data_IF_870199979814
#
_entry.id   IF_870199979814
#
_cell.length_a   1.000
_cell.length_b   1.000
_cell.length_c   1.000
_cell.angle_alpha   90.00
_cell.angle_beta   90.00
_cell.angle_gamma   90.00
#
_symmetry.space_group_name_H-M   'P 1'
#
loop_
_entity.id
_entity.type
_entity.pdbx_description
1 polymer ?
#
# COMPACT_ATOMS: atom_id res chain seq x y z
N UNK A 1 13.59 -11.47 -23.65
CA UNK A 1 13.02 -10.94 -24.26
C UNK A 1 12.92 -9.21 -24.25
N UNK A 2 13.06 -8.15 -24.79
CA UNK A 2 13.31 -7.35 -24.71
C UNK A 2 11.99 -6.30 -24.87
N UNK A 3 11.45 -5.15 -23.96
CA UNK A 3 10.28 -4.89 -23.47
C UNK A 3 9.75 -3.90 -25.10
N UNK A 4 10.29 -3.81 -25.60
CA UNK A 4 9.87 -3.72 -27.03
C UNK A 4 9.16 -5.03 -28.08
N UNK A 5 9.73 -6.10 -27.72
CA UNK A 5 9.58 -7.37 -28.23
C UNK A 5 8.18 -7.49 -27.36
N UNK A 6 8.13 -7.37 -26.44
CA UNK A 6 6.83 -7.56 -24.91
C UNK A 6 5.61 -6.67 -25.67
N UNK A 7 5.93 -5.87 -25.97
CA UNK A 7 4.84 -5.10 -26.26
C UNK A 7 4.03 -5.00 -27.88
N UNK A 8 5.14 -5.51 -28.78
CA UNK A 8 4.87 -6.25 -29.84
C UNK A 8 4.20 -7.63 -29.62
N UNK A 9 4.76 -8.06 -28.65
CA UNK A 9 3.68 -9.25 -28.52
C UNK A 9 2.41 -9.55 -28.18
N UNK A 10 1.94 -8.58 -27.12
CA UNK A 10 0.88 -8.20 -26.42
C UNK A 10 -0.09 -7.72 -27.23
N UNK A 11 0.19 -6.76 -28.61
CA UNK A 11 -0.78 -6.21 -29.30
C UNK A 11 -0.25 -4.30 -29.45
N UNK A 12 1.11 -3.82 -29.15
CA UNK A 12 1.28 -2.92 -29.63
C UNK A 12 0.89 -1.84 -28.34
N UNK A 13 1.36 -0.20 -28.61
CA UNK A 13 1.00 0.45 -27.64
C UNK A 13 -0.05 0.81 -27.81
N UNK A 14 -1.00 1.53 -26.48
CA UNK A 14 -2.00 1.02 -26.40
C UNK A 14 -3.47 0.31 -26.95
N UNK A 15 -2.94 -0.38 -26.91
CA UNK A 15 -3.63 -1.78 -27.21
C UNK A 15 -4.54 -2.88 -26.10
N UNK A 16 -4.20 -2.39 -25.04
CA UNK A 16 -4.75 -3.18 -23.99
C UNK A 16 -6.21 -2.00 -23.44
N UNK A 17 -7.11 -2.25 -22.70
CA UNK A 17 -8.44 -1.88 -21.72
C UNK A 17 -7.61 -2.80 -20.53
N UNK A 18 -7.29 -3.47 -20.31
CA UNK A 18 -7.41 -3.81 -18.40
C UNK A 18 -6.42 -4.55 -18.56
N UNK A 19 -5.26 -4.98 -17.61
CA UNK A 19 -4.30 -5.53 -16.95
C UNK A 19 -4.84 -5.60 -15.79
N UNK A 20 -4.17 -7.67 -15.68
CA UNK A 20 -4.97 -8.41 -13.81
C UNK A 20 -3.38 -8.58 -13.72
N UNK A 21 -2.97 -8.15 -12.63
CA UNK A 21 -2.55 -9.37 -11.53
C UNK A 21 -2.99 -10.03 -10.87
N UNK A 22 -3.73 -11.25 -10.47
CA UNK A 22 -4.25 -12.03 -8.97
C UNK A 22 -3.48 -13.29 -8.60
N UNK A 23 -2.94 -12.44 -7.34
CA UNK A 23 -1.97 -13.16 -6.70
C UNK A 23 -0.36 -13.54 -7.32
N UNK A 24 -0.22 -13.05 -8.08
CA UNK A 24 0.94 -12.75 -9.54
C UNK A 24 2.17 -12.09 -8.82
N UNK A 25 1.81 -10.90 -8.72
CA UNK A 25 2.69 -9.32 -9.04
C UNK A 25 3.99 -9.53 -7.73
N UNK A 26 3.90 -10.10 -6.84
CA UNK A 26 5.41 -10.03 -6.11
C UNK A 26 6.31 -10.59 -6.98
N UNK A 27 5.96 -11.89 -7.77
CA UNK A 27 6.86 -12.58 -8.48
C UNK A 27 7.23 -11.97 -9.27
N UNK A 28 7.36 -10.77 -9.82
CA UNK A 28 7.27 -10.12 -11.19
C UNK A 28 8.51 -9.41 -10.94
N UNK A 29 9.63 -8.96 -12.10
CA UNK A 29 10.15 -7.71 -12.10
C UNK A 29 9.71 -6.51 -12.49
N UNK A 30 8.38 -5.68 -11.38
CA UNK A 30 8.36 -4.60 -11.68
C UNK A 30 9.00 -3.76 -12.11
N UNK A 31 9.77 -3.16 -12.27
CA UNK A 31 9.90 -2.02 -13.26
C UNK A 31 9.94 -2.44 -14.77
N UNK A 32 9.95 -3.82 -14.96
CA UNK A 32 10.05 -4.33 -16.82
C UNK A 32 8.20 -4.59 -16.69
N UNK A 33 7.78 -4.86 -15.86
CA UNK A 33 6.16 -5.21 -16.19
C UNK A 33 5.26 -3.92 -15.98
N UNK A 34 5.80 -2.81 -15.01
CA UNK A 34 5.66 -1.74 -15.32
C UNK A 34 5.53 -0.43 -16.64
N UNK A 35 6.74 -0.89 -17.06
CA UNK A 35 7.12 -0.22 -18.32
C UNK A 35 6.23 -0.75 -19.36
N UNK A 36 6.29 -2.08 -19.41
CA UNK A 36 5.10 -2.63 -20.87
C UNK A 36 3.89 -2.52 -20.19
N UNK A 37 3.05 -2.23 -19.10
CA UNK A 37 2.22 -2.10 -18.75
C UNK A 37 1.39 -0.81 -18.96
N UNK A 38 2.49 0.28 -18.62
CA UNK A 38 2.31 1.77 -19.45
C UNK A 38 2.21 1.95 -20.42
N UNK A 39 2.97 1.15 -21.48
CA UNK A 39 3.01 1.34 -23.07
C UNK A 39 1.68 0.73 -23.68
N UNK A 40 1.33 -0.98 -23.33
CA UNK A 40 0.16 -1.44 -23.61
C UNK A 40 -1.26 -1.11 -23.37
N UNK A 41 -0.95 -0.27 -22.16
CA UNK A 41 -2.60 -0.26 -21.96
C UNK A 41 -3.00 1.44 -22.34
N UNK A 42 -4.53 1.44 -22.75
CA UNK A 42 -5.08 2.59 -23.43
C UNK A 42 -4.82 3.97 -22.49
N UNK A 43 -4.35 4.75 -23.07
CA UNK A 43 -4.22 6.22 -22.31
C UNK A 43 -5.69 6.58 -21.63
N UNK A 44 -6.76 6.32 -22.47
CA UNK A 44 -7.57 6.65 -21.74
C UNK A 44 -8.57 5.31 -21.58
N UNK A 45 -9.09 5.35 -20.38
CA UNK A 45 -9.95 4.26 -20.26
C UNK A 45 -9.14 2.99 -19.75
N UNK A 46 -7.83 3.29 -19.84
CA UNK A 46 -6.97 1.63 -19.39
C UNK A 46 -6.53 1.44 -17.81
N UNK A 47 -7.08 0.42 -17.30
CA UNK A 47 -6.98 0.25 -15.75
C UNK A 47 -5.83 -0.91 -15.39
N UNK A 48 -5.38 -1.06 -14.73
CA UNK A 48 -4.40 -1.76 -14.16
C UNK A 48 -4.96 -1.85 -12.76
N UNK A 49 -5.09 -3.53 -12.71
CA UNK A 49 -6.15 -4.06 -11.11
C UNK A 49 -4.68 -5.22 -10.91
N UNK A 50 -3.89 -5.39 -9.30
CA UNK A 50 -3.42 -5.97 -8.47
C UNK A 50 -4.14 -6.53 -7.62
N UNK A 51 -3.91 -7.67 -6.93
CA UNK A 51 -4.44 -8.39 -5.63
C UNK A 51 -3.78 -9.67 -5.14
N UNK A 52 -4.19 -9.58 -3.89
CA UNK A 52 -3.59 -10.84 -3.02
C UNK A 52 -4.57 -11.25 -2.04
N UNK A 53 -5.07 -12.43 -1.86
CA UNK A 53 -5.80 -12.40 -1.00
C UNK A 53 -4.74 -13.68 -0.01
N UNK A 54 -4.87 -13.58 1.58
CA UNK A 54 -3.99 -13.78 2.65
C UNK A 54 -4.95 -14.73 3.82
N UNK A 55 -6.04 -13.69 3.57
CA UNK A 55 -6.55 -14.62 4.91
C UNK A 55 -8.04 -15.15 4.77
N UNK A 56 -8.10 -16.25 5.59
CA UNK A 56 -9.57 -16.62 5.21
C UNK A 56 -10.43 -16.65 6.40
N UNK A 57 -11.90 -16.16 6.62
CA UNK A 57 -12.10 -16.26 7.25
C UNK A 57 -13.79 -17.12 7.30
N UNK A 58 -13.26 -18.21 8.44
CA UNK A 58 -14.45 -19.20 8.01
C UNK A 58 -15.63 -19.53 9.18
N UNK A 59 -15.01 -19.44 10.76
CA UNK A 59 -15.65 -19.18 12.39
C UNK A 59 -14.56 -18.83 13.58
N UNK A 60 -15.39 -18.45 14.33
CA UNK A 60 -14.74 -18.53 15.41
C UNK A 60 -13.83 -19.59 16.37
N UNK A 61 -14.15 -20.72 15.55
CA UNK A 61 -13.27 -21.49 15.95
C UNK A 61 -12.47 -22.06 15.65
N UNK A 62 -12.20 -22.00 13.91
CA UNK A 62 -11.71 -22.37 13.30
C UNK A 62 -10.60 -21.10 12.91
N UNK A 63 -10.69 -20.13 12.73
CA UNK A 63 -10.21 -19.02 12.13
C UNK A 63 -8.17 -18.95 13.49
N UNK A 64 -8.77 -19.17 14.93
CA UNK A 64 -7.49 -18.62 15.69
C UNK A 64 -6.88 -19.90 15.35
N UNK A 65 -6.98 -21.42 15.04
CA UNK A 65 -6.25 -22.25 14.17
C UNK A 65 -5.83 -22.03 13.42
N UNK A 66 -5.91 -21.42 12.30
CA UNK A 66 -5.72 -20.99 10.86
C UNK A 66 -4.50 -19.89 11.52
N UNK A 67 -4.79 -18.76 11.77
CA UNK A 67 -3.74 -18.04 12.56
C UNK A 67 -2.57 -17.96 13.01
N UNK A 68 -2.66 -19.66 13.94
CA UNK A 68 -1.52 -19.87 14.32
C UNK A 68 -0.96 -20.79 13.40
N UNK A 69 -1.28 -21.63 12.39
CA UNK A 69 -0.79 -21.79 11.20
C UNK A 69 0.08 -20.76 10.65
N UNK A 70 -0.76 -19.65 10.14
CA UNK A 70 -0.25 -18.16 9.55
C UNK A 70 0.97 -18.24 10.39
N UNK A 71 1.04 -18.06 11.65
CA UNK A 71 1.88 -17.40 12.74
C UNK A 71 3.42 -18.49 11.90
N UNK A 72 3.09 -19.47 12.53
CA UNK A 72 4.29 -20.65 12.33
C UNK A 72 4.94 -20.73 10.73
N UNK A 73 4.70 -20.02 9.98
CA UNK A 73 4.96 -19.96 8.74
C UNK A 73 6.41 -18.64 8.69
N UNK A 74 6.14 -18.16 9.69
CA UNK A 74 7.26 -17.17 9.53
C UNK A 74 8.67 -17.26 9.12
N UNK A 75 9.30 -17.78 9.89
CA UNK A 75 10.78 -18.51 9.79
C UNK A 75 10.86 -19.06 8.51
N UNK A 76 10.01 -19.38 7.49
CA UNK A 76 10.27 -20.25 6.19
C UNK A 76 9.74 -18.90 4.81
N UNK A 77 9.52 -17.78 5.71
CA UNK A 77 8.52 -17.29 4.03
C UNK A 77 10.33 -16.40 3.67
N UNK A 78 10.06 -16.45 2.25
CA UNK A 78 10.73 -15.66 1.26
C UNK A 78 10.53 -13.76 2.04
N UNK A 79 11.51 -12.78 0.83
CA UNK A 79 10.94 -11.87 1.43
C UNK A 79 9.61 -11.44 0.12
N UNK A 80 9.76 -12.28 -1.31
CA UNK A 80 8.59 -12.06 -1.89
C UNK A 80 7.02 -12.50 -1.45
N UNK A 81 7.15 -14.05 -0.53
CA UNK A 81 6.39 -14.29 -0.07
C UNK A 81 5.36 -12.84 1.12
N UNK A 82 6.34 -12.03 2.01
CA UNK A 82 6.35 -11.60 3.06
C UNK A 82 5.29 -10.00 2.17
N UNK A 83 5.82 -10.16 0.71
CA UNK A 83 5.29 -9.00 0.00
C UNK A 83 3.48 -9.24 -0.14
N UNK A 84 3.64 -10.28 -0.20
CA UNK A 84 1.63 -11.12 -0.77
C UNK A 84 1.33 -10.69 1.07
N UNK A 85 1.97 -11.26 1.93
CA UNK A 85 1.52 -11.58 3.25
C UNK A 85 1.16 -10.28 4.22
N UNK A 86 2.13 -9.30 3.77
CA UNK A 86 1.91 -7.98 4.30
C UNK A 86 0.48 -7.02 3.04
N UNK A 87 0.29 -8.26 2.10
CA UNK A 87 -1.07 -7.37 1.63
C UNK A 87 -0.79 -6.70 0.35
N UNK A 88 0.52 -6.63 0.05
CA UNK A 88 0.76 -5.01 -1.09
C UNK A 88 0.92 -3.74 -0.29
N UNK A 89 0.99 -3.53 1.08
CA UNK A 89 1.21 -2.57 1.77
C UNK A 89 2.81 -1.63 1.49
N UNK A 90 3.11 -2.45 0.74
CA UNK A 90 4.92 -1.83 0.29
C UNK A 90 5.01 -2.36 -1.06
N UNK A 91 4.13 -2.67 -1.74
CA UNK A 91 4.20 -2.97 -3.29
C UNK A 91 4.16 -0.87 -3.73
N UNK A 92 5.40 -0.87 -4.70
CA UNK A 92 5.31 0.27 -5.85
C UNK A 92 4.24 0.19 -6.61
N UNK A 93 3.42 0.99 -6.65
CA UNK A 93 2.34 1.01 -7.88
C UNK A 93 2.30 2.06 -8.47
N UNK A 94 3.20 2.40 -9.58
CA UNK A 94 3.24 3.80 -10.27
C UNK A 94 2.04 4.18 -11.31
N UNK A 95 0.83 4.10 -10.52
CA UNK A 95 -0.46 4.80 -11.43
C UNK A 95 -1.41 5.05 -10.61
N UNK A 96 -2.08 6.02 -11.56
CA UNK A 96 -3.45 7.01 -10.65
C UNK A 96 -4.27 6.37 -10.09
N UNK A 97 -4.48 6.45 -9.11
CA UNK A 97 -5.96 5.48 -8.42
C UNK A 97 -6.96 6.02 -8.42
N UNK A 98 -8.21 5.19 -9.00
CA UNK A 98 -9.21 5.14 -8.97
C UNK A 98 -10.44 5.52 -8.41
N UNK A 99 -9.59 5.41 -7.04
CA UNK A 99 -10.69 4.89 -5.62
C UNK A 99 -10.67 3.64 -5.14
N UNK A 100 -10.37 2.54 -5.94
CA UNK A 100 -10.22 1.22 -5.71
C UNK A 100 -8.68 0.74 -4.99
N UNK A 101 -8.46 1.53 -3.89
CA UNK A 101 -6.85 1.25 -2.86
C UNK A 101 -5.70 2.13 -4.16
N UNK A 102 -4.97 2.77 -3.08
CA UNK A 102 -3.70 3.43 -3.86
C UNK A 102 -2.51 2.24 -3.13
N UNK A 103 -1.07 2.90 -3.91
CA UNK A 103 0.11 2.93 -3.22
C UNK A 103 0.34 2.94 -1.70
N UNK A 104 0.56 1.90 -0.81
CA UNK A 104 0.54 2.05 0.00
C UNK A 104 -0.75 2.08 1.05
N UNK A 105 -1.74 1.95 -0.01
CA UNK A 105 -3.04 1.48 0.99
C UNK A 105 -4.22 1.04 -0.02
N UNK A 106 -3.89 -0.32 -0.25
CA UNK A 106 -5.22 -1.72 -0.40
C UNK A 106 -6.11 -1.29 -0.01
N UNK A 107 -7.45 -1.62 -0.47
CA UNK A 107 -8.69 -1.60 -0.42
C UNK A 107 -9.12 -3.03 0.28
N UNK A 108 -9.27 -3.33 1.08
CA UNK A 108 -9.85 -4.95 1.34
C UNK A 108 -11.34 -5.32 1.29
N UNK A 109 -11.35 -6.55 -0.03
CA UNK A 109 -13.08 -7.17 -0.40
C UNK A 109 -13.08 -7.97 0.20
N UNK A 110 -14.25 -8.66 0.46
CA UNK A 110 -14.86 -10.06 0.78
C UNK A 110 -14.73 -11.10 -0.55
N UNK A 111 -14.17 -11.48 -0.68
CA UNK A 111 -14.34 -12.85 -1.79
C UNK A 111 -15.10 -14.28 -0.89
N UNK A 112 -16.85 -14.04 -1.29
CA UNK A 112 -17.63 -14.96 -0.71
C UNK A 112 -16.73 -16.64 -1.09
N UNK A 113 -16.91 -17.80 -0.65
CA UNK A 113 -16.91 -18.87 -0.99
C UNK A 113 -17.53 -20.10 0.04
N UNK A 114 -17.71 -21.28 -0.71
CA UNK A 114 -18.20 -22.89 0.02
C UNK A 114 -17.50 -23.26 0.10
N UNK A 115 -16.62 -24.11 1.38
CA UNK A 115 -15.79 -25.05 1.52
C UNK A 115 -16.42 -26.39 2.08
N UNK A 116 -15.87 -27.34 1.91
CA UNK A 116 -16.08 -28.45 2.56
C UNK A 116 -15.09 -28.72 3.63
N UNK A 117 -15.00 -29.60 4.83
CA UNK A 117 -13.35 -30.10 5.39
C UNK A 117 -12.76 -30.59 4.85
N UNK A 118 -12.81 -31.65 3.49
CA UNK A 118 -12.11 -32.34 2.52
C UNK A 118 -11.13 -31.18 1.84
N UNK A 119 -12.02 -30.18 1.32
CA UNK A 119 -11.42 -29.20 0.62
C UNK A 119 -10.30 -28.39 0.99
N UNK A 120 -10.90 -27.89 2.24
CA UNK A 120 -10.14 -26.89 3.13
C UNK A 120 -8.70 -27.58 3.23
N UNK A 121 -8.82 -28.89 3.70
CA UNK A 121 -7.59 -29.65 4.06
C UNK A 121 -6.61 -30.00 3.17
N UNK A 122 -6.78 -30.59 2.07
CA UNK A 122 -6.58 -30.48 0.36
C UNK A 122 -5.85 -29.14 0.16
N UNK A 123 -6.74 -28.30 -0.01
CA UNK A 123 -5.79 -27.02 0.07
C UNK A 123 -4.49 -26.87 0.97
N UNK A 124 -4.68 -26.91 2.16
CA UNK A 124 -3.88 -26.44 3.49
C UNK A 124 -2.62 -27.23 3.07
N UNK A 125 -2.67 -28.53 2.93
CA UNK A 125 -1.34 -29.86 2.41
C UNK A 125 -0.73 -29.21 1.02
N UNK A 126 -1.26 -28.45 0.10
CA UNK A 126 -0.32 -27.68 -1.10
C UNK A 126 -0.48 -26.23 -0.79
N UNK A 127 -0.77 -25.81 0.33
CA UNK A 127 -0.50 -24.09 0.43
C UNK A 127 1.38 -24.05 0.31
N UNK A 128 1.36 -23.30 -0.39
CA UNK A 128 2.82 -22.35 -0.68
C UNK A 128 3.86 -22.15 0.76
N UNK A 129 3.18 -21.55 1.93
CA UNK A 129 3.94 -21.62 2.89
C UNK A 129 4.19 -23.17 3.50
N UNK A 130 3.17 -23.55 3.61
CA UNK A 130 3.41 -25.19 4.35
C UNK A 130 4.29 -26.21 3.52
N UNK A 131 4.06 -25.85 2.17
CA UNK A 131 5.69 -26.49 1.23
C UNK A 131 6.34 -25.74 1.37
N UNK A 132 7.02 -24.89 1.44
CA UNK A 132 7.99 -23.83 1.81
C UNK A 132 8.88 -24.65 3.49
N UNK A 133 8.11 -24.76 4.17
CA UNK A 133 8.07 -25.50 5.52
C UNK A 133 8.98 -26.78 5.74
N UNK A 134 8.03 -27.52 4.53
CA UNK A 134 8.29 -29.04 4.74
C UNK A 134 9.68 -29.47 3.56
N UNK A 135 10.31 -28.14 2.35
CA UNK A 135 11.37 -28.68 1.76
C UNK A 135 12.51 -28.16 3.14
N UNK A 136 11.84 -27.18 3.76
CA UNK A 136 12.95 -27.17 5.07
C UNK A 136 13.18 -28.34 5.90
N UNK A 137 12.31 -29.60 6.09
CA UNK A 137 12.39 -30.54 7.11
C UNK A 137 11.03 -30.32 8.15
N UNK A 138 10.06 -29.24 7.88
CA UNK A 138 9.40 -29.31 9.06
C UNK A 138 7.86 -29.40 8.45
N UNK A 139 7.32 -30.15 9.19
CA UNK A 139 5.88 -30.85 8.25
C UNK A 139 5.09 -29.48 9.36
N UNK A 140 4.17 -28.42 8.69
CA UNK A 140 3.32 -27.36 9.69
C UNK A 140 2.10 -28.09 9.47
N UNK A 141 1.89 -28.89 8.37
CA UNK A 141 0.41 -29.42 8.61
C UNK A 141 0.38 -31.13 8.69
N UNK A 142 0.74 -31.08 9.92
CA UNK A 142 1.00 -32.82 10.45
C UNK A 142 -0.43 -33.13 11.11
N UNK A 143 -0.66 -34.58 11.53
CA UNK A 143 -1.91 -35.04 12.05
C UNK A 143 -2.46 -34.54 13.53
N UNK A 144 -2.10 -33.75 14.19
CA UNK A 144 -1.95 -33.13 15.31
C UNK A 144 -3.24 -31.41 15.13
N UNK A 145 -2.76 -31.09 13.91
CA UNK A 145 -2.92 -29.78 13.27
C UNK A 145 -4.62 -30.18 12.30
N UNK A 146 -4.45 -31.72 11.69
CA UNK A 146 -5.81 -31.59 10.83
C UNK A 146 -6.58 -32.19 11.39
N UNK A 147 -6.21 -33.14 13.22
CA UNK A 147 -7.55 -33.21 14.25
C UNK A 147 -7.86 -31.94 14.65
N UNK A 148 -7.31 -30.88 15.12
CA UNK A 148 -7.80 -29.88 15.90
C UNK A 148 -8.69 -29.01 14.69
N UNK A 149 -8.19 -29.56 13.36
CA UNK A 149 -9.10 -28.34 12.68
C UNK A 149 -10.90 -29.33 11.92
N UNK A 150 -10.53 -30.87 12.51
CA UNK A 150 -11.85 -31.53 11.97
C UNK A 150 -12.45 -31.60 13.15
N UNK A 151 -11.98 -31.13 14.50
CA UNK A 151 -12.61 -31.14 16.08
C UNK A 151 -13.36 -29.82 15.70
N UNK A 152 -12.62 -28.68 15.76
CA UNK A 152 -13.63 -27.44 15.24
C UNK A 152 -14.17 -27.05 13.85
N UNK A 153 -14.17 -28.10 13.24
CA UNK A 153 -15.14 -27.96 12.15
C UNK A 153 -17.01 -28.74 11.93
N UNK A 154 -16.82 -29.85 12.87
CA UNK A 154 -17.41 -30.70 13.78
C UNK A 154 -18.04 -31.90 12.89
N UNK A 155 -19.51 -31.30 12.17
CA UNK A 155 -19.57 -32.46 11.13
C UNK A 155 -18.86 -31.73 10.00
N UNK A 156 -18.38 -33.36 9.77
CA UNK A 156 -17.76 -33.35 8.42
C UNK A 156 -18.23 -33.17 7.22
N UNK A 157 -19.54 -33.55 6.43
CA UNK A 157 -20.33 -33.00 5.71
C UNK A 157 -20.48 -32.09 5.67
N UNK A 158 -20.64 -30.91 6.56
CA UNK A 158 -21.07 -29.54 6.54
C UNK A 158 -20.35 -28.76 5.56
N UNK A 159 -20.93 -28.03 4.51
CA UNK A 159 -20.10 -26.66 3.48
C UNK A 159 -20.28 -25.43 4.59
N UNK A 160 -18.97 -25.25 4.73
CA UNK A 160 -18.79 -23.90 5.75
C UNK A 160 -18.93 -22.28 4.40
N UNK A 161 -20.07 -21.74 4.75
CA UNK A 161 -19.76 -20.45 4.33
C UNK A 161 -17.93 -19.68 4.71
N UNK A 162 -17.94 -18.52 3.97
CA UNK A 162 -16.24 -18.79 3.85
C UNK A 162 -15.64 -17.17 3.27
N UNK A 163 -15.10 -16.21 3.65
CA UNK A 163 -14.66 -15.22 2.99
C UNK A 163 -13.25 -15.37 3.07
N UNK A 164 -12.50 -15.14 1.64
CA UNK A 164 -11.32 -14.80 1.57
C UNK A 164 -11.45 -13.35 1.85
N UNK A 165 -10.48 -12.54 2.28
CA UNK A 165 -9.94 -11.14 2.37
C UNK A 165 -9.10 -10.94 1.17
N UNK A 166 -9.36 -10.61 -0.01
CA UNK A 166 -8.80 -9.74 -0.63
C UNK A 166 -7.91 -7.92 -0.83
N UNK A 167 -6.73 -8.34 -0.98
CA UNK A 167 -6.52 -6.77 -1.10
C UNK A 167 -6.25 -6.39 -2.51
N UNK A 168 -6.76 -5.16 -3.35
CA UNK A 168 -6.65 -4.73 -3.78
C UNK A 168 -5.97 -3.46 -4.25
N UNK A 169 -5.21 -3.13 -5.43
CA UNK A 169 -5.00 -1.77 -5.83
C UNK A 169 -5.50 -1.97 -7.38
N UNK A 170 -6.34 -0.63 -7.64
CA UNK A 170 -6.45 -0.29 -9.22
C UNK A 170 -6.07 0.97 -10.12
N UNK A 171 -5.31 1.07 -10.47
CA UNK A 171 -5.23 2.28 -11.18
C UNK A 171 -5.01 2.33 -12.50
N UNK A 172 -4.56 3.25 -13.13
CA UNK A 172 -4.74 4.41 -14.77
C UNK A 172 -3.40 4.88 -15.12
N UNK A 173 -3.28 5.09 -16.16
CA UNK A 173 -1.93 5.68 -16.64
C UNK A 173 -2.37 7.62 -15.98
N UNK A 174 -1.63 8.28 -15.86
CA UNK A 174 -0.75 9.46 -15.17
C UNK A 174 -1.48 10.19 -16.22
N UNK A 175 -2.87 10.95 -16.60
CA UNK A 175 -2.85 11.83 -17.73
C UNK A 175 -1.87 13.45 -17.29
N UNK A 176 -0.87 13.23 -18.21
CA UNK A 176 -0.05 14.78 -18.56
C UNK A 176 -1.10 15.58 -18.60
N UNK A 177 -1.50 16.85 -17.90
CA UNK A 177 -2.28 18.01 -17.83
C UNK A 177 -1.32 18.59 -18.58
N UNK A 178 -1.47 19.15 -19.83
CA UNK A 178 -0.69 20.29 -20.30
C UNK A 178 -1.67 21.27 -19.66
N UNK A 179 -1.26 22.05 -18.86
CA UNK A 179 -1.56 23.51 -18.74
C UNK A 179 -1.17 24.39 -19.75
N UNK A 180 -2.57 24.25 -20.34
CA UNK A 180 -3.02 25.45 -21.60
C UNK A 180 -3.01 26.84 -20.73
N UNK A 181 -1.60 27.53 -21.33
CA UNK A 181 -1.54 29.31 -21.21
C UNK A 181 -2.64 29.60 -21.82
N UNK A 182 -3.92 29.90 -20.74
CA UNK A 182 -5.25 30.75 -21.09
C UNK A 182 -5.60 31.43 -19.57
N UNK A 183 -4.34 32.29 -19.26
CA UNK A 183 -5.46 33.65 -18.46
C UNK A 183 -4.38 34.72 -18.63
N UNK A 184 -4.40 35.45 -19.75
CA UNK A 184 -3.70 36.91 -19.86
C UNK A 184 -5.58 37.98 -20.29
N UNK A 185 -6.26 37.97 -18.60
CA UNK A 185 -7.16 38.62 -19.11
C UNK A 185 -7.08 40.20 -19.09
N UNK A 186 -6.64 40.80 -20.15
CA UNK A 186 -6.63 42.53 -19.66
C UNK A 186 -7.92 42.95 -19.35
N UNK A 187 -7.83 43.57 -17.43
CA UNK A 187 -9.04 44.67 -17.43
C UNK A 187 -9.31 44.81 -15.99
N UNK A 188 -8.00 45.47 -15.22
CA UNK A 188 -8.52 46.29 -14.39
C UNK A 188 -7.64 47.25 -13.89
N UNK A 189 -6.85 47.64 -14.51
CA UNK A 189 -5.96 48.85 -14.07
C UNK A 189 -6.38 50.05 -14.19
N UNK A 190 -7.45 50.26 -13.27
CA UNK A 190 -8.78 51.42 -12.97
C UNK A 190 -9.02 51.66 -10.76
N UNK A 191 -8.27 52.07 -10.31
CA UNK A 191 -8.36 52.32 -8.98
C UNK A 191 -7.01 52.83 -8.81
N UNK A 192 -7.04 53.89 -8.32
CA UNK A 192 -6.08 54.73 -7.19
C UNK A 192 -4.89 55.80 -7.95
N UNK A 193 -5.23 56.61 -8.61
CA UNK A 193 -4.39 57.61 -8.91
C UNK A 193 -4.99 58.95 -8.17
N UNK A 194 -4.93 58.85 -6.97
CA UNK A 194 -5.38 60.29 -6.36
C UNK A 194 -4.65 59.67 -4.39
N UNK A 195 -3.35 60.38 -4.54
CA UNK A 195 -3.17 61.74 -3.90
C UNK A 195 -1.99 62.01 -4.06
N UNK A 196 -1.97 63.45 -4.61
CA UNK A 196 -0.67 64.37 -4.57
C UNK A 196 0.34 64.25 -3.31
N UNK A 197 1.42 64.79 -3.14
CA UNK A 197 1.97 65.67 -2.98
C UNK A 197 1.85 66.55 -1.77
N UNK A 198 2.72 66.51 -0.65
CA UNK A 198 3.06 67.68 0.22
C UNK A 198 4.21 67.42 0.56
N UNK A 199 5.09 68.25 0.26
CA UNK A 199 5.77 69.47 0.91
C UNK A 199 7.18 68.87 1.85
N UNK A 200 8.53 68.88 1.32
CA UNK A 200 9.83 69.17 1.83
C UNK A 200 9.81 69.78 3.62
N UNK A 201 10.91 69.11 4.42
CA UNK A 201 12.03 69.84 4.07
C UNK A 201 12.73 69.23 5.55
N UNK A 202 14.14 69.36 5.32
CA UNK A 202 15.14 69.08 6.50
C UNK A 202 15.38 68.10 7.50
N UNK A 203 16.29 67.70 8.18
CA UNK A 203 17.90 68.04 8.51
C UNK A 203 18.31 66.42 9.37
N UNK A 204 19.66 67.07 8.89
CA UNK A 204 20.99 66.19 9.59
C UNK A 204 20.71 65.34 10.81
N UNK A 205 21.23 64.46 11.17
CA UNK A 205 22.46 63.74 11.55
C UNK A 205 22.49 62.28 11.84
N UNK A 206 23.80 61.57 12.15
CA UNK A 206 24.28 60.85 12.77
C UNK A 206 25.85 61.17 13.50
N UNK A 207 26.45 60.68 13.90
CA UNK A 207 26.35 59.14 15.25
C UNK A 207 26.77 59.90 16.35
N UNK A 208 26.54 58.58 17.31
CA UNK A 208 27.27 58.54 18.39
C UNK A 208 26.12 58.63 19.81
N UNK A 209 26.68 57.30 20.83
CA UNK A 209 27.75 56.15 21.27
C UNK A 209 26.98 55.38 22.44
N UNK A 210 27.23 54.71 23.10
CA UNK A 210 27.21 54.30 24.35
C UNK A 210 26.15 54.39 25.35
N UNK A 211 25.71 53.82 26.17
CA UNK A 211 26.33 53.01 27.28
C UNK A 211 25.01 51.71 27.44
N UNK A 212 25.70 50.27 27.56
CA UNK A 212 25.89 49.63 29.14
C UNK A 212 24.99 49.93 30.17
N UNK A 213 24.86 48.36 30.23
CA UNK A 213 24.88 47.42 31.50
C UNK A 213 24.29 46.09 31.37
N UNK A 214 25.06 45.31 31.02
CA UNK A 214 25.73 44.29 31.95
C UNK A 214 24.92 43.70 33.39
N UNK A 215 24.68 42.30 33.12
CA UNK A 215 24.17 41.45 34.05
C UNK A 215 23.68 40.43 34.55
N UNK A 216 23.16 39.41 34.82
CA UNK A 216 24.15 38.22 35.09
C UNK A 216 23.28 37.78 36.29
N UNK A 217 22.93 36.22 36.33
CA UNK A 217 23.14 35.02 37.15
C UNK A 217 21.85 34.30 37.10
N UNK A 218 22.22 32.91 36.18
CA UNK A 218 22.66 32.14 36.81
C UNK A 218 22.64 31.59 38.39
N UNK A 219 21.58 30.26 38.69
CA UNK A 219 21.68 29.31 39.21
C UNK A 219 20.65 28.61 39.23
N UNK A 220 20.25 27.21 39.17
CA UNK A 220 20.74 25.72 40.18
C UNK A 220 19.96 25.61 41.14
N UNK A 221 19.14 24.69 41.68
CA UNK A 221 19.61 23.46 41.47
C UNK A 221 18.10 22.66 41.79
N UNK A 222 18.38 20.85 41.88
CA UNK A 222 17.84 20.16 42.93
C UNK A 222 16.75 20.53 43.74
N UNK A 223 15.75 19.32 44.03
CA UNK A 223 16.09 18.12 45.20
C UNK A 223 14.73 17.48 45.40
N UNK A 224 14.76 16.44 45.37
CA UNK A 224 13.81 15.20 45.96
C UNK A 224 12.19 14.86 45.80
N UNK A 225 11.40 13.33 45.69
CA UNK A 225 11.77 12.50 46.24
C UNK A 225 10.16 11.97 46.80
N UNK A 226 10.25 10.81 46.97
CA UNK A 226 8.63 10.38 47.52
C UNK A 226 7.69 10.10 46.83
N UNK A 227 7.23 8.81 46.48
CA UNK A 227 7.35 7.60 47.18
C UNK A 227 6.00 7.14 46.80
N UNK A 228 5.79 5.67 46.66
CA UNK A 228 4.76 4.20 46.55
C UNK A 228 3.40 4.90 46.31
N UNK A 229 2.54 3.67 45.42
CA UNK A 229 1.37 2.86 45.73
C UNK A 229 1.14 2.29 44.47
#
# INVERSE_FOLDING_TARGET
MSEDEMVALIGGENSMDLIVAAQAVHFFDLTTFYNVAKRVLRKEGGLIAVWVYNDIIISPEIDPIMKRLVDSTLPFRTPIMNLAFDSYKTLPFPFESIGMGSEGKPITLDIPHKLSLKGFLGFLRSWQPAMKAKEQGVELVNEDLITKFEEAWGDENQVKDVYYKAHMIVGKIQEMRCESDDQVSEDSNKDLLLQTEVGRKQERRQPSDEDTRQSKKQNTSEDEGHEAC
#
